data_IF_321713041984
#
_entry.id   IF_321713041984
#
_cell.length_a   1.000
_cell.length_b   1.000
_cell.length_c   1.000
_cell.angle_alpha   90.00
_cell.angle_beta   90.00
_cell.angle_gamma   90.00
#
_symmetry.space_group_name_H-M   'P 1'
#
loop_
_entity.id
_entity.type
_entity.pdbx_description
1 polymer ?
#
# COMPACT_ATOMS: atom_id res chain seq x y z
N UNK A 1 6.29 -10.25 -15.90
CA UNK A 1 5.74 -9.97 -14.64
C UNK A 1 7.60 -9.42 -14.02
N UNK A 2 7.57 -8.18 -13.66
CA UNK A 2 8.73 -8.54 -12.77
C UNK A 2 8.36 -8.04 -11.23
N UNK A 3 8.46 -9.37 -10.74
CA UNK A 3 8.47 -8.88 -9.33
C UNK A 3 9.35 -8.52 -8.04
N UNK A 4 9.11 -7.75 -6.97
CA UNK A 4 10.10 -7.06 -6.14
C UNK A 4 10.62 -8.20 -5.12
N UNK A 5 9.40 -9.09 -4.36
CA UNK A 5 9.66 -10.04 -4.01
C UNK A 5 9.21 -11.40 -4.31
N UNK A 6 8.66 -12.44 -3.43
CA UNK A 6 7.67 -13.83 -3.76
C UNK A 6 6.70 -14.04 -4.48
N UNK A 7 6.16 -14.08 -4.97
CA UNK A 7 5.09 -14.70 -5.97
C UNK A 7 3.99 -14.77 -4.55
N UNK A 8 4.26 -15.45 -3.18
CA UNK A 8 3.09 -16.10 -2.26
C UNK A 8 3.86 -15.33 -1.44
N UNK A 9 4.05 -13.93 -0.80
CA UNK A 9 4.77 -13.18 0.06
C UNK A 9 3.71 -12.75 1.20
N UNK A 10 2.30 -13.04 0.74
CA UNK A 10 1.30 -13.35 1.30
C UNK A 10 1.01 -11.03 1.49
N UNK A 11 1.20 -10.36 0.72
CA UNK A 11 1.73 -9.07 0.26
C UNK A 11 1.62 -8.58 -1.04
N UNK A 12 2.33 -7.59 -1.34
CA UNK A 12 2.74 -6.64 -2.35
C UNK A 12 2.60 -7.93 -3.79
N UNK A 13 4.14 -8.53 -3.62
CA UNK A 13 4.39 -9.31 -4.88
C UNK A 13 2.93 -10.38 -5.26
N UNK A 14 2.05 -11.02 -4.05
CA UNK A 14 1.73 -12.00 -4.30
C UNK A 14 0.10 -11.24 -4.83
N UNK A 15 -0.30 -10.14 -4.33
CA UNK A 15 -1.09 -9.65 -5.08
C UNK A 15 -1.28 -9.17 -6.54
N UNK A 16 0.16 -9.02 -7.09
CA UNK A 16 0.49 -8.91 -8.37
C UNK A 16 0.31 -9.72 -9.21
N UNK A 17 0.63 -10.51 -8.69
CA UNK A 17 1.08 -12.25 -8.71
C UNK A 17 -0.77 -12.44 -9.60
N UNK A 18 -1.72 -12.21 -8.58
CA UNK A 18 -2.96 -12.80 -7.97
C UNK A 18 -3.79 -11.99 -9.54
N UNK A 19 -3.20 -10.87 -9.83
CA UNK A 19 -3.44 -9.78 -10.91
C UNK A 19 -3.15 -10.41 -12.13
N UNK A 20 -1.87 -10.94 -12.37
CA UNK A 20 -1.41 -11.68 -13.63
C UNK A 20 -2.60 -13.05 -13.86
N UNK A 21 -2.66 -13.83 -12.50
CA UNK A 21 -3.66 -14.63 -12.88
C UNK A 21 -5.01 -13.92 -13.25
N UNK A 22 -6.07 -13.38 -12.92
CA UNK A 22 -7.23 -12.47 -13.39
C UNK A 22 -6.91 -11.54 -14.96
N UNK A 23 -5.42 -11.20 -15.11
CA UNK A 23 -5.70 -10.92 -16.33
C UNK A 23 -5.54 -12.63 -17.63
N UNK A 24 -5.04 -13.30 -17.11
CA UNK A 24 -5.20 -14.84 -17.73
C UNK A 24 -6.64 -15.33 -18.32
N UNK A 25 -7.18 -15.00 -16.96
CA UNK A 25 -9.08 -15.42 -16.81
C UNK A 25 -9.75 -14.22 -17.77
N UNK A 26 -9.32 -13.22 -17.95
CA UNK A 26 -10.03 -12.18 -18.40
C UNK A 26 -9.80 -11.86 -19.95
N UNK A 27 -8.57 -11.98 -20.22
CA UNK A 27 -7.90 -12.32 -21.87
C UNK A 27 -7.56 -12.96 -22.12
N UNK A 28 -8.60 -13.72 -23.32
CA UNK A 28 -8.37 -15.11 -24.21
C UNK A 28 -7.15 -14.92 -24.83
N UNK A 29 -6.36 -16.08 -24.33
CA UNK A 29 -4.74 -16.35 -24.35
C UNK A 29 -3.88 -15.29 -24.18
N UNK A 30 -3.95 -15.01 -22.87
CA UNK A 30 -2.71 -14.19 -22.48
C UNK A 30 -2.51 -15.28 -21.59
N UNK A 31 -0.91 -14.90 -20.99
CA UNK A 31 -0.30 -16.00 -20.74
C UNK A 31 0.84 -15.04 -19.68
N UNK A 32 0.87 -15.39 -18.62
CA UNK A 32 1.99 -14.42 -18.00
C UNK A 32 2.88 -15.18 -17.26
N UNK A 33 4.37 -14.23 -18.02
CA UNK A 33 5.61 -14.43 -17.67
C UNK A 33 6.25 -14.37 -16.47
N UNK A 34 6.66 -14.51 -15.18
CA UNK A 34 7.66 -13.76 -14.44
C UNK A 34 8.93 -13.75 -13.77
N UNK A 35 9.28 -13.26 -13.34
CA UNK A 35 10.35 -13.09 -12.26
C UNK A 35 10.66 -12.66 -11.05
N UNK A 36 10.81 -13.10 -9.75
CA UNK A 36 10.68 -13.33 -8.45
C UNK A 36 11.93 -12.71 -7.83
N UNK A 37 11.65 -12.24 -6.67
CA UNK A 37 12.67 -11.70 -5.65
C UNK A 37 13.56 -10.18 -6.43
N UNK A 38 13.24 -9.80 -7.44
CA UNK A 38 14.21 -8.78 -8.03
C UNK A 38 14.07 -7.24 -7.62
N UNK A 39 14.75 -7.26 -6.49
CA UNK A 39 15.36 -6.29 -5.21
C UNK A 39 16.86 -5.60 -5.45
N UNK A 40 16.98 -4.28 -5.56
CA UNK A 40 18.15 -3.80 -5.29
C UNK A 40 19.54 -4.34 -4.23
N UNK A 41 20.03 -5.15 -4.62
CA UNK A 41 21.21 -6.41 -3.52
C UNK A 41 20.69 -7.29 -3.64
N UNK A 42 19.39 -7.90 -4.52
CA UNK A 42 19.09 -9.08 -4.77
C UNK A 42 19.76 -10.17 -5.16
N UNK A 43 20.28 -11.15 -4.84
CA UNK A 43 21.46 -12.27 -5.59
C UNK A 43 21.43 -12.33 -7.46
N UNK A 44 19.36 -12.39 -7.31
CA UNK A 44 18.92 -12.57 -9.11
C UNK A 44 19.29 -11.20 -9.21
N UNK A 45 19.65 -10.02 -9.44
CA UNK A 45 20.16 -8.78 -10.12
C UNK A 45 21.92 -9.31 -9.84
N UNK A 46 22.48 -10.40 -9.65
CA UNK A 46 24.10 -10.77 -10.07
C UNK A 46 24.40 -10.83 -11.12
N UNK A 47 24.94 -9.35 -11.42
CA UNK A 47 25.74 -9.58 -13.02
C UNK A 47 24.92 -9.18 -14.06
N UNK A 48 23.08 -8.75 -13.46
CA UNK A 48 22.53 -8.31 -14.35
C UNK A 48 21.77 -7.11 -13.75
N UNK A 49 20.74 -6.34 -14.57
CA UNK A 49 19.80 -5.44 -14.30
C UNK A 49 18.28 -5.60 -14.28
N UNK A 50 17.73 -5.19 -13.78
CA UNK A 50 16.28 -5.32 -13.77
C UNK A 50 16.00 -4.86 -15.11
N UNK A 51 16.15 -4.02 -16.04
CA UNK A 51 15.96 -4.19 -17.44
C UNK A 51 16.46 -5.04 -18.49
N UNK A 52 17.46 -5.74 -18.17
CA UNK A 52 18.17 -6.65 -19.26
C UNK A 52 17.53 -7.84 -18.71
N UNK A 53 16.59 -8.33 -17.34
CA UNK A 53 15.89 -9.43 -16.83
C UNK A 53 14.44 -9.36 -17.88
N UNK A 54 13.92 -7.93 -17.72
CA UNK A 54 12.68 -7.50 -18.75
C UNK A 54 12.46 -8.31 -20.01
N UNK A 55 14.29 -7.45 -20.82
CA UNK A 55 14.66 -8.05 -21.99
C UNK A 55 14.57 -9.76 -22.11
N UNK A 56 14.88 -10.36 -21.69
CA UNK A 56 14.96 -11.69 -21.19
C UNK A 56 13.36 -12.30 -21.46
N UNK A 57 12.91 -11.65 -20.69
CA UNK A 57 10.91 -11.87 -20.61
C UNK A 57 10.78 -11.52 -22.18
N UNK A 58 10.92 -10.35 -22.44
CA UNK A 58 11.00 -9.87 -24.34
C UNK A 58 10.94 -11.06 -25.25
N UNK A 59 12.32 -11.54 -25.02
CA UNK A 59 12.79 -12.49 -25.57
C UNK A 59 12.26 -14.16 -25.58
N UNK A 60 11.58 -14.12 -24.36
CA UNK A 60 11.06 -15.44 -24.19
C UNK A 60 9.05 -15.15 -25.00
N UNK A 61 8.53 -13.75 -25.49
CA UNK A 61 7.67 -13.66 -26.11
C UNK A 61 7.13 -13.01 -25.58
N UNK A 62 7.35 -11.98 -24.31
CA UNK A 62 6.55 -11.00 -23.46
C UNK A 62 6.16 -9.94 -24.58
N UNK A 63 4.51 -9.39 -24.70
CA UNK A 63 4.47 -8.07 -25.67
C UNK A 63 4.38 -7.08 -24.86
N UNK A 64 4.35 -7.19 -23.49
CA UNK A 64 3.99 -6.00 -22.51
C UNK A 64 4.77 -6.59 -21.50
N UNK A 65 5.42 -5.30 -20.63
CA UNK A 65 5.94 -5.92 -19.31
C UNK A 65 5.50 -4.84 -17.95
N UNK A 66 5.47 -5.37 -17.30
CA UNK A 66 5.02 -4.84 -15.68
C UNK A 66 6.11 -4.79 -14.53
N UNK A 67 6.40 -3.59 -14.08
CA UNK A 67 7.81 -3.64 -13.52
C UNK A 67 6.84 -3.57 -12.09
N UNK A 68 6.61 -3.93 -10.34
CA UNK A 68 5.92 -3.90 -9.53
C UNK A 68 6.44 -3.15 -8.46
N UNK A 69 7.33 -1.88 -8.61
CA UNK A 69 7.74 -1.95 -6.93
C UNK A 69 8.47 -0.47 -8.11
N UNK A 70 8.45 0.36 -6.87
CA UNK A 70 9.47 1.58 -7.09
C UNK A 70 10.67 1.36 -6.82
N UNK A 71 11.07 0.15 -6.42
CA UNK A 71 12.73 0.08 -6.37
C UNK A 71 13.28 -0.36 -7.77
N UNK A 72 12.40 -0.70 -8.97
CA UNK A 72 12.61 -0.61 -9.92
C UNK A 72 12.36 0.35 -11.27
N UNK A 73 11.85 2.01 -10.42
CA UNK A 73 11.81 2.92 -11.16
C UNK A 73 11.96 3.27 -12.03
N UNK A 74 13.48 3.38 -12.06
CA UNK A 74 14.60 3.75 -12.70
C UNK A 74 15.17 2.90 -14.00
N UNK A 75 15.29 1.55 -13.70
CA UNK A 75 15.36 0.37 -14.68
C UNK A 75 14.24 0.80 -15.37
N UNK A 76 12.45 0.59 -15.07
CA UNK A 76 11.73 0.34 -15.71
C UNK A 76 11.39 1.60 -16.39
N UNK A 77 11.84 2.63 -16.07
CA UNK A 77 12.27 4.40 -17.37
C UNK A 77 13.01 3.68 -18.59
N UNK A 78 14.16 3.36 -17.88
CA UNK A 78 15.05 2.74 -18.81
C UNK A 78 14.85 1.85 -20.00
N UNK A 79 14.33 0.91 -19.28
CA UNK A 79 13.95 -0.40 -20.25
C UNK A 79 13.15 0.72 -20.98
N UNK A 80 11.71 1.25 -21.19
CA UNK A 80 10.63 1.63 -21.17
C UNK A 80 11.18 2.76 -22.61
N UNK A 81 12.28 3.51 -22.45
CA UNK A 81 12.80 4.47 -23.52
C UNK A 81 13.68 3.24 -24.61
N UNK A 82 14.85 2.80 -24.19
CA UNK A 82 15.39 1.64 -24.95
C UNK A 82 14.47 0.46 -25.92
N UNK A 83 13.02 0.24 -25.41
CA UNK A 83 12.04 -0.34 -26.02
C UNK A 83 11.09 0.37 -26.29
N UNK A 84 10.95 1.34 -27.65
CA UNK A 84 10.06 2.21 -27.48
C UNK A 84 8.11 1.77 -28.17
N UNK A 85 8.47 -0.04 -28.33
CA UNK A 85 7.51 -0.76 -29.12
C UNK A 85 6.78 -1.80 -27.86
N UNK A 86 7.53 -1.73 -26.81
CA UNK A 86 7.07 -2.64 -26.06
C UNK A 86 6.48 -1.53 -24.87
N UNK A 87 4.74 -1.59 -24.49
CA UNK A 87 4.36 -1.09 -23.67
C UNK A 87 4.42 -1.72 -22.14
N UNK A 88 4.86 -0.83 -21.38
CA UNK A 88 5.15 -0.77 -19.84
C UNK A 88 4.18 -0.34 -18.90
N UNK A 89 3.93 -1.27 -18.03
CA UNK A 89 3.09 -0.75 -16.94
C UNK A 89 4.08 -0.55 -15.67
N UNK A 90 4.31 0.57 -14.69
CA UNK A 90 4.87 0.49 -13.78
C UNK A 90 3.92 0.73 -13.06
N UNK A 91 3.85 -0.28 -12.02
CA UNK A 91 2.93 0.00 -10.66
C UNK A 91 3.59 0.38 -9.75
N UNK A 92 2.81 1.57 -9.24
CA UNK A 92 3.36 2.54 -8.52
C UNK A 92 4.35 3.78 -9.21
N UNK A 93 4.82 4.67 -8.70
CA UNK A 93 5.30 6.02 -8.97
C UNK A 93 4.26 6.49 -10.38
N UNK A 94 5.04 8.16 -10.51
CA UNK A 94 4.76 9.15 -11.50
C UNK A 94 5.11 9.73 -12.09
N UNK A 95 6.26 9.12 -13.12
CA UNK A 95 6.85 9.11 -14.44
C UNK A 95 6.11 9.61 -14.87
N UNK A 96 4.93 8.92 -15.61
CA UNK A 96 3.81 9.89 -16.79
C UNK A 96 3.21 10.60 -16.19
N UNK A 97 3.08 11.30 -14.85
CA UNK A 97 2.04 11.91 -14.46
C UNK A 97 2.43 13.62 -14.61
N UNK A 98 1.94 13.92 -16.24
CA UNK A 98 1.91 15.42 -16.32
C UNK A 98 2.11 16.40 -15.67
N UNK A 99 1.11 16.32 -14.30
CA UNK A 99 1.11 16.97 -13.46
C UNK A 99 2.13 16.85 -12.18
N UNK A 100 2.75 15.76 -12.36
CA UNK A 100 3.66 15.55 -11.38
C UNK A 100 4.93 16.12 -11.43
N UNK A 101 5.74 15.74 -10.11
CA UNK A 101 7.16 16.88 -9.99
C UNK A 101 8.19 15.56 -10.93
N UNK A 102 8.04 14.86 -11.22
CA UNK A 102 9.46 13.44 -12.00
C UNK A 102 8.57 13.51 -13.48
N UNK A 103 8.08 14.29 -13.84
CA UNK A 103 7.28 13.61 -15.37
C UNK A 103 8.30 14.07 -16.39
N UNK A 104 7.92 12.51 -17.01
CA UNK A 104 8.74 12.53 -18.06
C UNK A 104 8.03 11.60 -19.22
N UNK A 105 8.30 11.80 -20.62
CA UNK A 105 7.89 12.02 -21.55
C UNK A 105 7.86 10.53 -22.19
N UNK A 106 6.84 9.77 -21.34
CA UNK A 106 7.88 8.35 -22.06
C UNK A 106 6.06 8.03 -22.88
N UNK A 107 6.35 7.74 -24.36
CA UNK A 107 4.76 7.16 -24.95
C UNK A 107 4.48 5.95 -24.83
N UNK A 108 5.32 4.93 -24.58
CA UNK A 108 5.06 3.24 -24.28
C UNK A 108 4.61 3.29 -22.54
N UNK A 109 4.29 4.07 -21.84
CA UNK A 109 4.76 3.85 -20.10
C UNK A 109 3.56 4.28 -19.29
N UNK A 110 2.86 3.67 -18.32
CA UNK A 110 1.40 4.06 -17.88
C UNK A 110 1.90 3.54 -16.35
N UNK A 111 1.72 4.55 -15.48
CA UNK A 111 2.13 4.50 -14.12
C UNK A 111 0.26 3.94 -13.61
N UNK A 112 0.60 2.86 -12.45
CA UNK A 112 -0.38 2.17 -12.18
C UNK A 112 -0.60 2.29 -10.72
N UNK A 113 -1.37 2.99 -9.75
CA UNK A 113 -1.54 3.09 -8.52
C UNK A 113 -2.66 2.93 -7.44
N UNK A 114 -3.28 2.50 -6.39
CA UNK A 114 -4.50 2.36 -6.43
C UNK A 114 -4.39 3.75 -5.20
N UNK A 115 -5.29 4.04 -5.15
CA UNK A 115 -5.59 5.83 -3.70
C UNK A 115 -5.70 4.76 -2.16
N UNK A 116 -5.12 4.01 -2.10
CA UNK A 116 -4.72 3.05 -0.78
C UNK A 116 -4.81 4.07 0.71
N UNK A 117 -4.43 5.31 0.08
CA UNK A 117 -4.77 6.10 1.48
C UNK A 117 -6.51 5.92 2.38
N UNK A 118 -7.45 6.01 1.08
CA UNK A 118 -8.53 5.14 1.61
C UNK A 118 -8.76 3.88 2.30
N UNK A 119 -7.88 2.88 1.71
CA UNK A 119 -7.32 1.32 2.56
C UNK A 119 -6.81 1.53 3.99
N UNK A 120 -6.25 2.50 4.03
CA UNK A 120 -5.15 3.29 5.14
C UNK A 120 -6.27 3.95 6.17
N UNK A 121 -7.20 4.66 6.41
CA UNK A 121 -7.92 5.08 6.65
C UNK A 121 -8.98 4.57 7.42
N UNK A 122 -9.17 3.32 6.82
CA UNK A 122 -9.89 2.13 7.35
C UNK A 122 -9.39 1.40 8.03
N UNK A 123 -8.07 0.87 7.82
CA UNK A 123 -7.26 0.62 8.58
C UNK A 123 -7.31 1.39 9.88
N UNK A 124 -6.39 2.34 9.89
CA UNK A 124 -6.67 3.24 11.06
C UNK A 124 -7.95 3.36 12.06
N UNK A 125 -9.22 3.26 11.57
CA UNK A 125 -10.13 3.50 11.69
C UNK A 125 -10.82 1.80 12.75
N UNK A 126 -10.34 1.00 12.18
CA UNK A 126 -10.73 -0.09 12.56
C UNK A 126 -9.61 -0.81 13.99
N UNK A 127 -8.81 -0.24 13.74
CA UNK A 127 -7.54 0.06 14.94
C UNK A 127 -7.74 0.80 16.17
N UNK A 128 -8.52 1.85 15.74
CA UNK A 128 -8.98 3.00 16.73
C UNK A 128 -10.11 2.60 17.17
N UNK A 129 -10.90 2.01 17.23
CA UNK A 129 -11.69 1.05 17.29
C UNK A 129 -11.82 -0.29 18.20
N UNK A 130 -11.03 -0.67 17.66
CA UNK A 130 -10.66 -2.02 18.91
C UNK A 130 -9.24 -1.59 20.11
N UNK A 131 -8.75 -0.64 19.57
CA UNK A 131 -7.74 -0.65 20.56
C UNK A 131 -8.11 -0.50 22.30
N UNK A 132 -7.64 -0.66 23.11
CA UNK A 132 -8.14 -0.26 24.39
C UNK A 132 -7.17 0.37 25.09
N UNK A 133 -6.20 0.63 24.71
CA UNK A 133 -4.70 1.26 25.16
C UNK A 133 -5.20 3.03 24.81
N UNK A 134 -5.69 3.24 23.65
CA UNK A 134 -5.26 3.88 22.57
C UNK A 134 -3.60 4.03 21.73
N UNK A 135 -2.74 3.15 21.87
CA UNK A 135 -1.80 3.23 21.50
C UNK A 135 -1.73 2.33 20.28
N UNK A 136 -1.55 2.69 19.06
CA UNK A 136 -1.45 2.30 17.86
C UNK A 136 0.12 2.46 17.34
N UNK A 137 0.35 1.45 16.88
CA UNK A 137 1.92 1.03 15.95
C UNK A 137 1.96 1.02 14.49
N UNK A 138 2.24 1.77 13.98
CA UNK A 138 2.63 1.43 12.54
C UNK A 138 3.96 0.60 12.31
N UNK A 139 4.03 -0.20 11.61
CA UNK A 139 5.00 -1.06 10.51
C UNK A 139 5.24 -0.62 9.83
N UNK A 140 6.37 0.36 9.47
CA UNK A 140 6.54 1.23 8.52
C UNK A 140 7.61 0.38 7.99
N UNK A 141 7.75 0.66 5.86
CA UNK A 141 8.85 0.19 5.29
C UNK A 141 10.18 1.45 5.57
N UNK A 142 10.15 1.90 4.29
CA UNK A 142 11.35 2.77 4.22
C UNK A 142 10.46 4.11 4.03
N UNK A 143 11.11 5.33 4.51
CA UNK A 143 10.84 7.28 4.50
C UNK A 143 10.74 7.50 2.65
N UNK A 144 9.70 7.26 2.18
CA UNK A 144 9.36 8.38 1.04
C UNK A 144 8.26 9.03 1.34
N UNK A 145 7.75 9.35 -0.04
CA UNK A 145 6.27 10.49 0.11
C UNK A 145 5.19 9.86 -0.01
N UNK A 146 5.54 8.27 -0.77
CA UNK A 146 4.43 7.15 -0.76
C UNK A 146 3.89 6.70 0.71
N UNK A 147 4.98 6.59 1.55
CA UNK A 147 5.05 5.52 3.20
C UNK A 147 4.37 6.70 4.10
N UNK A 148 4.96 8.18 3.93
CA UNK A 148 4.24 9.17 4.76
C UNK A 148 3.11 9.48 4.24
N UNK A 149 2.39 9.13 3.00
CA UNK A 149 1.05 9.53 2.80
C UNK A 149 -0.09 8.59 3.21
N UNK A 150 0.61 7.20 3.45
CA UNK A 150 -0.20 6.28 3.83
C UNK A 150 -0.39 6.05 5.18
N UNK A 151 0.81 6.20 6.06
CA UNK A 151 0.90 5.97 7.15
C UNK A 151 -0.06 7.47 7.99
N UNK A 152 -0.07 8.55 7.31
CA UNK A 152 -0.59 9.94 7.62
C UNK A 152 -2.21 9.72 7.46
N UNK A 153 -2.72 8.50 6.57
CA UNK A 153 -4.09 8.52 6.13
C UNK A 153 -5.12 7.63 6.90
N UNK A 154 -3.62 6.17 7.74
CA UNK A 154 -3.79 5.40 8.59
C UNK A 154 -4.38 6.57 9.75
N UNK A 155 -3.10 7.30 10.39
CA UNK A 155 -3.56 7.85 11.30
C UNK A 155 -4.35 8.91 11.58
N UNK A 156 -5.12 10.00 10.00
CA UNK A 156 -6.03 10.26 10.32
C UNK A 156 -7.55 9.66 10.46
N UNK A 157 -7.50 8.27 9.67
CA UNK A 157 -8.33 7.27 9.88
C UNK A 157 -8.69 7.28 11.18
N UNK A 158 -7.89 6.55 11.97
CA UNK A 158 -7.38 6.16 12.95
C UNK A 158 -8.59 7.59 14.02
N UNK A 159 -7.80 8.65 14.23
CA UNK A 159 -7.96 9.71 14.98
C UNK A 159 -9.67 10.38 15.07
N UNK A 160 -10.37 10.63 13.51
CA UNK A 160 -11.46 10.32 13.22
C UNK A 160 -12.42 9.56 14.14
N UNK A 161 -12.09 8.05 13.98
CA UNK A 161 -13.12 7.00 14.44
C UNK A 161 -12.65 7.24 16.03
N UNK A 162 -11.37 7.67 17.12
CA UNK A 162 -11.20 7.88 17.75
C UNK A 162 -12.32 8.57 18.84
N UNK A 163 -12.81 10.08 17.79
CA UNK A 163 -12.94 10.78 18.37
C UNK A 163 -14.74 10.41 18.09
N UNK A 164 -14.91 10.19 16.71
CA UNK A 164 -16.34 9.81 16.59
C UNK A 164 -16.63 8.56 17.93
N UNK A 165 -15.79 8.00 18.00
CA UNK A 165 -16.13 6.89 19.16
C UNK A 165 -16.65 7.85 20.95
N UNK A 166 -16.32 8.98 21.16
CA UNK A 166 -16.34 9.76 22.11
C UNK A 166 -15.38 9.77 22.77
N UNK A 167 -13.68 8.92 22.40
CA UNK A 167 -12.82 8.88 22.93
C UNK A 167 -12.42 10.18 23.31
N UNK A 168 -11.36 10.23 24.35
CA UNK A 168 -10.67 11.48 24.29
C UNK A 168 -9.50 11.79 23.43
N UNK A 169 -9.41 12.60 22.78
CA UNK A 169 -8.74 12.94 21.68
C UNK A 169 -6.76 12.88 21.58
N UNK A 170 -6.93 13.36 22.97
CA UNK A 170 -5.37 13.81 23.89
C UNK A 170 -4.77 12.27 24.16
N UNK A 171 -5.44 11.37 24.36
CA UNK A 171 -5.18 9.46 24.43
C UNK A 171 -4.87 9.20 23.57
N UNK A 172 -5.00 9.49 22.17
CA UNK A 172 -4.73 8.75 21.45
C UNK A 172 -3.23 9.09 21.10
N UNK A 173 -2.48 7.43 20.76
CA UNK A 173 -0.72 7.36 20.42
C UNK A 173 -0.99 6.77 19.03
N UNK A 174 -0.17 7.84 18.15
CA UNK A 174 -0.10 7.14 17.06
C UNK A 174 1.64 6.97 16.47
N UNK A 175 2.21 5.99 16.61
CA UNK A 175 3.66 5.88 16.55
C UNK A 175 4.01 5.02 15.14
N UNK A 176 5.03 5.44 13.82
CA UNK A 176 5.64 4.73 13.32
C UNK A 176 7.30 4.60 13.57
N UNK A 177 7.71 3.33 13.12
CA UNK A 177 8.64 2.48 13.01
C UNK A 177 9.02 1.92 12.12
N UNK A 178 10.02 2.47 11.39
CA UNK A 178 10.62 2.33 9.73
C UNK A 178 11.55 1.27 10.04
N UNK A 179 11.40 0.27 8.98
CA UNK A 179 12.54 -0.80 9.07
C UNK A 179 13.48 -0.70 8.17
N UNK A 180 13.55 0.24 7.14
CA UNK A 180 14.32 0.91 6.26
C UNK A 180 14.37 0.22 4.95
N UNK A 181 13.09 -0.82 4.92
CA UNK A 181 13.09 -1.49 3.40
C UNK A 181 11.59 -1.72 3.08
N UNK A 182 11.26 -2.64 1.89
CA UNK A 182 9.73 -2.72 2.03
C UNK A 182 9.33 -3.81 2.66
N UNK A 183 10.35 -5.19 2.80
CA UNK A 183 10.65 -5.83 3.74
C UNK A 183 11.90 -6.44 4.29
N UNK A 184 11.92 -7.46 5.08
CA UNK A 184 12.89 -7.61 5.50
C UNK A 184 14.10 -8.12 5.09
N UNK A 185 15.07 -7.30 5.03
CA UNK A 185 16.81 -8.34 4.09
C UNK A 185 17.84 -8.25 5.34
N UNK A 186 18.08 -9.44 5.71
CA UNK A 186 19.20 -9.50 6.79
C UNK A 186 20.34 -8.29 6.26
N UNK A 187 20.57 -7.81 7.62
CA UNK A 187 22.31 -6.83 7.48
C UNK A 187 21.65 -5.80 6.93
N UNK A 188 20.73 -5.29 6.01
CA UNK A 188 20.15 -4.15 5.24
C UNK A 188 18.70 -3.27 6.14
N UNK A 189 17.95 -4.21 6.82
CA UNK A 189 16.78 -3.64 7.41
C UNK A 189 16.48 -3.93 8.23
N UNK A 190 15.70 -3.05 9.83
CA UNK A 190 15.20 -3.68 10.45
C UNK A 190 14.84 -5.07 10.62
N UNK A 191 14.51 -6.09 11.47
CA UNK A 191 13.78 -6.98 11.67
C UNK A 191 12.46 -6.49 12.48
N UNK A 192 11.57 -6.81 11.09
CA UNK A 192 10.02 -5.96 11.48
C UNK A 192 9.46 -7.46 12.53
N UNK A 193 10.18 -8.75 12.97
CA UNK A 193 9.22 -9.05 14.16
C UNK A 193 9.74 -8.09 15.46
N UNK A 194 11.12 -7.97 15.49
CA UNK A 194 11.42 -7.47 16.51
C UNK A 194 10.86 -5.85 17.03
N UNK A 195 10.66 -5.27 15.71
CA UNK A 195 9.96 -3.86 15.89
C UNK A 195 8.48 -4.20 16.54
N UNK A 196 7.72 -5.11 15.60
CA UNK A 196 6.20 -5.57 16.23
C UNK A 196 6.73 -5.76 17.30
N UNK A 197 7.26 -6.57 18.47
CA UNK A 197 7.64 -7.10 19.34
C UNK A 197 7.55 -5.94 20.24
N UNK A 198 8.46 -4.57 19.79
CA UNK A 198 8.74 -3.90 20.14
C UNK A 198 7.59 -2.27 20.72
N UNK A 199 6.66 -2.63 19.87
CA UNK A 199 5.34 -2.06 19.82
C UNK A 199 4.77 -2.67 21.27
N UNK A 200 4.23 -4.09 21.08
CA UNK A 200 3.22 -4.45 22.06
C UNK A 200 3.76 -4.86 23.45
N UNK A 201 5.05 -4.83 23.76
CA UNK A 201 6.03 -4.74 24.72
C UNK A 201 6.08 -3.15 25.39
N UNK A 202 5.48 -2.32 24.30
CA UNK A 202 5.47 -0.68 25.06
C UNK A 202 3.92 -0.20 25.38
N UNK A 203 3.10 -1.63 25.13
CA UNK A 203 1.54 -1.16 25.39
C UNK A 203 0.94 -0.72 23.99
N UNK A 204 1.57 -0.95 22.83
CA UNK A 204 0.35 -0.66 22.08
C UNK A 204 0.03 -2.12 21.11
N UNK A 205 -1.67 -1.71 21.62
CA UNK A 205 -2.15 -2.96 21.24
C UNK A 205 -2.95 -3.48 20.02
N UNK A 206 -2.80 -2.62 19.37
CA UNK A 206 -3.33 -2.75 17.76
C UNK A 206 -1.44 -2.30 17.08
N UNK A 207 -1.32 -3.34 16.40
CA UNK A 207 -0.02 -2.94 15.32
C UNK A 207 -0.49 -2.76 13.45
N UNK A 208 -0.40 -1.99 13.05
CA UNK A 208 -1.11 -2.24 11.32
C UNK A 208 0.45 -1.70 10.50
N UNK A 209 0.58 -2.89 9.78
CA UNK A 209 1.35 -3.44 8.79
C UNK A 209 1.47 -2.29 7.86
N UNK A 210 2.24 -1.83 7.23
CA UNK A 210 2.63 -0.96 6.02
C UNK A 210 3.76 -1.66 5.09
N UNK A 211 4.35 -2.54 5.32
CA UNK A 211 5.44 -3.42 4.92
C UNK A 211 4.59 -4.40 3.64
N UNK A 212 5.60 -5.17 3.19
CA UNK A 212 5.10 -6.11 1.87
C UNK A 212 4.85 -7.49 2.19
N UNK A 213 4.92 -8.01 4.05
CA UNK A 213 5.06 -9.35 4.63
C UNK A 213 4.51 -9.15 5.67
N UNK A 214 4.08 -9.98 6.31
CA UNK A 214 3.44 -10.38 7.36
C UNK A 214 3.76 -10.57 9.20
N UNK A 215 5.05 -9.99 9.12
CA UNK A 215 5.67 -10.29 10.80
C UNK A 215 4.92 -9.88 11.61
N UNK A 216 4.01 -8.65 11.59
CA UNK A 216 3.94 -8.29 12.44
C UNK A 216 2.36 -8.80 13.28
N UNK A 217 2.01 -9.72 12.20
CA UNK A 217 0.65 -10.03 12.29
C UNK A 217 1.12 -11.88 13.23
N UNK A 218 2.13 -12.37 12.55
CA UNK A 218 2.51 -13.46 12.98
C UNK A 218 3.35 -13.16 14.49
N UNK A 219 3.70 -11.80 15.08
CA UNK A 219 4.19 -11.55 16.38
C UNK A 219 2.98 -11.29 17.06
N UNK A 220 1.68 -10.53 16.50
CA UNK A 220 0.98 -10.32 17.46
C UNK A 220 -0.12 -11.56 18.16
N UNK A 221 0.42 -12.86 16.62
CA UNK A 221 -0.49 -14.02 17.19
C UNK A 221 0.06 -15.26 18.07
N UNK A 222 1.84 -14.70 18.42
CA UNK A 222 2.36 -15.55 18.83
C UNK A 222 2.22 -14.94 20.40
N UNK A 223 1.96 -13.83 20.52
CA UNK A 223 1.62 -12.94 21.84
C UNK A 223 0.30 -13.30 22.53
N UNK A 224 -0.66 -13.29 21.21
CA UNK A 224 -2.27 -13.66 21.81
C UNK A 224 -2.13 -14.87 22.34
N UNK A 225 -1.46 -15.78 21.58
CA UNK A 225 -1.41 -17.36 22.02
C UNK A 225 -0.75 -17.35 23.51
N UNK A 226 -0.17 -16.52 23.46
CA UNK A 226 0.33 -16.12 25.21
C UNK A 226 -0.60 -15.59 26.61
N UNK A 227 -1.43 -15.17 25.81
CA UNK A 227 -2.45 -14.63 26.30
C UNK A 227 -2.24 -13.17 26.71
N UNK A 228 -1.92 -12.51 25.38
CA UNK A 228 -1.93 -10.82 25.44
C UNK A 228 -3.08 -10.07 24.58
N UNK A 229 -4.07 -9.28 25.18
CA UNK A 229 -4.64 -9.09 24.38
C UNK A 229 -4.52 -8.16 23.14
N UNK A 230 -3.50 -8.38 22.04
CA UNK A 230 -3.11 -7.61 21.08
C UNK A 230 -3.64 -8.35 19.34
N UNK A 231 -3.25 -6.87 18.62
CA UNK A 231 -4.47 -6.98 17.59
C UNK A 231 -3.13 -6.81 16.43
N UNK A 232 -3.20 -7.42 15.05
CA UNK A 232 -2.81 -6.46 13.93
C UNK A 232 -3.82 -6.59 12.73
N UNK A 233 -3.54 -5.75 11.71
CA UNK A 233 -4.08 -4.97 10.31
C UNK A 233 -2.85 -5.67 9.55
N UNK A 234 -2.54 -6.37 8.61
CA UNK A 234 -1.69 -7.21 7.00
C UNK A 234 -1.73 -6.32 6.34
N UNK A 235 -1.44 -5.94 4.97
CA UNK A 235 -1.34 -5.06 4.03
C UNK A 235 -1.15 -5.96 2.57
N UNK A 236 -1.81 -5.12 1.79
CA UNK A 236 -1.72 -5.44 0.40
C UNK A 236 -2.37 -6.77 -0.12
N UNK A 237 -2.26 -7.79 0.67
CA UNK A 237 -2.97 -8.83 -0.04
C UNK A 237 -4.52 -9.28 0.53
N UNK A 238 -5.51 -9.49 -0.05
CA UNK A 238 -6.88 -9.67 0.58
C UNK A 238 -6.93 -10.66 1.14
N UNK A 239 -6.27 -12.07 1.19
CA UNK A 239 -6.14 -12.96 2.21
C UNK A 239 -5.33 -13.23 3.28
N UNK A 240 -4.60 -11.94 3.61
CA UNK A 240 -3.52 -11.98 4.37
C UNK A 240 -4.02 -12.24 5.85
N UNK A 241 -5.19 -12.08 6.75
CA UNK A 241 -6.01 -12.34 7.66
C UNK A 241 -6.09 -14.23 7.90
N UNK A 242 -5.81 -15.06 6.45
CA UNK A 242 -6.53 -16.20 6.84
C UNK A 242 -5.01 -17.45 7.53
N UNK A 243 -4.10 -16.34 7.84
CA UNK A 243 -3.27 -17.26 8.28
C UNK A 243 -2.97 -16.74 9.91
N UNK A 244 -3.67 -15.61 10.74
CA UNK A 244 -4.19 -15.60 12.11
C UNK A 244 -5.76 -14.98 12.15
N UNK A 245 -6.37 -15.41 12.03
CA UNK A 245 -7.85 -14.76 12.13
C UNK A 245 -8.41 -14.69 13.22
N UNK A 246 -7.72 -15.36 14.61
CA UNK A 246 -8.29 -14.67 15.62
C UNK A 246 -7.63 -13.39 15.93
N UNK A 247 -6.55 -12.65 15.62
CA UNK A 247 -5.79 -11.40 15.87
C UNK A 247 -5.96 -10.12 14.43
N UNK A 248 -6.64 -10.83 13.47
CA UNK A 248 -6.68 -9.82 12.14
C UNK A 248 -7.95 -9.03 12.70
N UNK A 249 -7.99 -7.83 12.52
CA UNK A 249 -9.05 -7.02 12.64
C UNK A 249 -9.12 -6.36 10.87
N UNK A 250 -8.77 -7.24 10.15
CA UNK A 250 -9.08 -6.64 8.22
C UNK A 250 -7.60 -5.97 7.79
N UNK A 251 -8.00 -5.99 6.43
CA UNK A 251 -6.67 -6.10 5.46
C UNK A 251 -6.92 -4.86 4.43
N UNK A 252 -6.37 -4.18 4.42
CA UNK A 252 -6.26 -3.08 3.53
C UNK A 252 -5.35 -3.44 1.99
N UNK A 253 -6.44 -3.91 1.09
CA UNK A 253 -5.56 -4.40 -0.18
C UNK A 253 -5.85 -3.68 -1.30
N UNK A 254 -4.69 -3.83 -2.19
CA UNK A 254 -4.94 -3.70 -3.51
C UNK A 254 -5.41 -4.97 -4.52
N UNK A 255 -6.49 -4.22 -5.52
CA UNK A 255 -6.63 -5.28 -6.50
C UNK A 255 -6.37 -4.35 -7.92
N UNK A 256 -5.26 -5.35 -8.18
CA UNK A 256 -4.35 -4.55 -9.63
C UNK A 256 -5.02 -5.47 -11.07
N UNK A 257 -6.18 -6.57 -10.58
CA UNK A 257 -6.69 -7.25 -11.46
C UNK A 257 -7.45 -6.00 -12.72
N UNK A 258 -8.49 -5.48 -12.76
CA UNK A 258 -8.90 -4.66 -13.65
C UNK A 258 -8.30 -3.79 -14.12
N UNK A 259 -7.04 -2.76 -13.82
CA UNK A 259 -6.19 -2.26 -13.80
C UNK A 259 -5.75 -2.49 -15.07
N UNK A 260 -4.81 -3.32 -14.49
CA UNK A 260 -4.21 -4.13 -15.77
C UNK A 260 -4.99 -5.32 -16.97
N UNK A 261 -6.06 -5.77 -16.69
CA UNK A 261 -6.66 -6.03 -17.75
C UNK A 261 -7.04 -4.75 -18.81
N UNK A 262 -7.67 -3.63 -18.43
CA UNK A 262 -8.45 -2.69 -19.31
C UNK A 262 -6.64 -1.72 -19.98
N UNK A 263 -5.51 -1.87 -18.89
CA UNK A 263 -4.73 -1.34 -20.01
C UNK A 263 -3.62 -2.46 -21.01
N UNK A 264 -3.55 -4.08 -20.59
CA UNK A 264 -3.29 -4.67 -21.46
C UNK A 264 -4.27 -4.61 -22.72
N UNK A 265 -5.76 -4.78 -22.63
CA UNK A 265 -6.56 -5.09 -23.67
C UNK A 265 -6.59 -3.84 -24.47
N UNK A 266 -6.02 -2.24 -24.27
CA UNK A 266 -5.44 -1.06 -24.97
C UNK A 266 -4.81 -1.63 -25.72
N UNK A 267 -3.59 -2.03 -25.27
CA UNK A 267 -2.26 -2.28 -25.80
C UNK A 267 -2.67 -3.54 -27.12
N UNK A 268 -3.57 -4.61 -26.85
CA UNK A 268 -3.93 -5.41 -28.22
C UNK A 268 -4.95 -4.82 -29.23
N UNK A 269 -5.39 -3.60 -28.37
CA UNK A 269 -7.04 -3.36 -29.80
C UNK A 269 -5.34 -1.63 -30.31
N UNK A 270 -4.34 -1.50 -29.87
CA UNK A 270 -3.98 -0.59 -30.75
C UNK A 270 -4.41 0.76 -30.23
N UNK A 271 -4.71 0.96 -28.97
CA UNK A 271 -5.47 2.02 -28.61
C UNK A 271 -4.83 2.32 -26.84
N UNK A 272 -3.59 2.22 -26.95
CA UNK A 272 -2.28 2.15 -25.84
C UNK A 272 -2.13 3.55 -25.89
N UNK A 273 -2.03 4.40 -24.29
CA UNK A 273 -1.73 6.20 -24.18
C UNK A 273 -1.52 5.82 -22.54
N UNK A 274 0.19 6.87 -23.30
CA UNK A 274 1.05 6.63 -21.78
C UNK A 274 -0.56 7.86 -20.87
N UNK A 275 0.05 7.38 -19.25
CA UNK A 275 -0.56 8.30 -18.91
C UNK A 275 -0.65 7.99 -17.31
N UNK A 276 -0.74 8.17 -16.22
CA UNK A 276 -0.94 7.98 -14.86
C UNK A 276 -2.55 7.66 -14.61
N UNK A 277 -2.32 6.78 -13.47
CA UNK A 277 -3.90 6.71 -13.29
C UNK A 277 -3.46 5.74 -11.56
N UNK A 278 -4.25 6.97 -11.01
CA UNK A 278 -4.30 6.70 -9.04
C UNK A 278 -6.11 6.42 -8.88
N UNK A 279 -6.30 5.27 -8.99
CA UNK A 279 -7.30 4.89 -9.17
C UNK A 279 -8.00 4.70 -7.46
N UNK A 280 -9.79 5.12 -7.69
CA UNK A 280 -10.64 4.81 -6.31
C UNK A 280 -10.85 3.54 -6.26
N UNK A 281 -11.61 3.28 -5.25
CA UNK A 281 -12.41 2.36 -4.63
C UNK A 281 -13.41 2.63 -5.37
N UNK A 282 -14.23 1.47 -5.47
CA UNK A 282 -15.54 1.33 -5.87
C UNK A 282 -16.20 1.44 -5.12
N UNK A 283 -16.75 2.87 -4.04
CA UNK A 283 -17.56 3.45 -3.44
C UNK A 283 -18.84 2.61 -3.45
N UNK A 284 -19.22 1.64 -4.28
CA UNK A 284 -20.70 0.87 -4.22
C UNK A 284 -20.64 -0.30 -3.87
N UNK A 285 -19.54 -0.86 -3.98
CA UNK A 285 -19.16 -1.81 -3.62
C UNK A 285 -17.02 -2.32 -3.28
N UNK A 286 -16.90 -1.42 -2.17
CA UNK A 286 -15.26 -1.73 -2.06
C UNK A 286 -14.64 -2.80 -2.46
N UNK A 287 -15.17 -3.77 -2.08
CA UNK A 287 -14.32 -5.51 -2.24
C UNK A 287 -14.81 -6.15 -3.40
N UNK A 288 -15.55 -5.49 -4.31
CA UNK A 288 -15.96 -5.80 -5.83
C UNK A 288 -14.71 -6.03 -6.47
N UNK A 289 -14.47 -6.82 -6.88
CA UNK A 289 -13.16 -7.89 -7.63
C UNK A 289 -13.06 -7.03 -8.96
N UNK A 290 -13.89 -6.58 -9.77
CA UNK A 290 -13.66 -6.42 -11.26
C UNK A 290 -13.97 -4.65 -10.92
N UNK A 291 -14.09 -4.40 -10.57
CA UNK A 291 -13.96 -2.65 -10.33
C UNK A 291 -13.44 -1.86 -9.19
N UNK A 292 -13.05 -2.34 -8.29
CA UNK A 292 -12.49 -1.43 -7.35
C UNK A 292 -10.75 -2.01 -7.11
N UNK A 293 -10.39 -0.60 -7.29
CA UNK A 293 -9.26 -0.71 -6.87
C UNK A 293 -8.02 -1.13 -5.51
N UNK A 294 -9.37 -0.25 -5.05
CA UNK A 294 -8.26 -0.70 -3.32
C UNK A 294 -10.18 -1.07 -2.52
N UNK A 295 -9.66 -2.38 -1.59
CA UNK A 295 -10.50 -2.80 -0.83
C UNK A 295 -9.94 -2.84 0.29
N UNK A 296 -10.89 -3.17 1.39
CA UNK A 296 -10.76 -3.73 2.92
C UNK A 296 -11.47 -4.75 3.48
N UNK A 297 -10.34 -5.70 3.55
CA UNK A 297 -11.96 -7.12 3.78
C UNK A 297 -11.58 -7.13 5.31
N UNK A 298 -12.96 -7.72 6.12
CA UNK A 298 -12.71 -7.00 7.68
C UNK A 298 -11.93 -8.52 7.77
N UNK A 299 -11.54 -8.34 9.21
CA UNK A 299 -11.07 -9.40 9.97
C UNK A 299 -11.69 -10.29 11.20
N UNK A 300 -12.02 -11.39 11.38
CA UNK A 300 -12.55 -12.00 11.72
C UNK A 300 -12.70 -11.65 13.30
N UNK A 301 -11.31 -10.89 13.62
CA UNK A 301 -11.45 -10.40 15.38
C UNK A 301 -11.86 -9.19 15.30
N UNK A 302 -12.14 -8.38 14.87
CA UNK A 302 -12.75 -7.39 14.54
C UNK A 302 -14.51 -7.26 15.09
N UNK A 303 -15.07 -6.81 16.18
CA UNK A 303 -15.91 -6.83 16.53
C UNK A 303 -16.87 -6.54 16.16
N UNK A 304 -18.40 -7.05 16.24
CA UNK A 304 -19.86 -6.85 15.36
C UNK A 304 -19.89 -5.16 15.55
N UNK A 305 -19.97 -4.26 16.46
CA UNK A 305 -19.86 -2.99 17.04
C UNK A 305 -18.81 -1.96 15.97
N UNK A 306 -17.50 -2.82 16.19
CA UNK A 306 -16.34 -1.68 15.32
C UNK A 306 -16.74 -1.93 13.82
N UNK A 307 -17.57 -3.26 13.35
CA UNK A 307 -16.96 -3.54 12.50
C UNK A 307 -18.59 -2.24 11.58
N UNK A 308 -19.71 -2.57 12.67
CA UNK A 308 -20.90 -1.47 11.88
C UNK A 308 -20.47 -0.19 11.75
N UNK A 309 -19.78 0.50 13.35
CA UNK A 309 -18.93 1.55 12.94
C UNK A 309 -17.81 1.91 11.88
N UNK A 310 -16.98 0.87 11.58
CA UNK A 310 -16.32 0.81 10.19
C UNK A 310 -16.99 1.23 9.47
N UNK A 311 -18.63 0.64 8.91
CA UNK A 311 -19.41 0.50 8.17
C UNK A 311 -19.70 2.00 7.77
N UNK A 312 -20.33 2.44 8.83
CA UNK A 312 -20.76 3.66 8.59
C UNK A 312 -19.95 5.01 8.49
N UNK A 313 -18.35 4.16 8.75
CA UNK A 313 -16.94 5.31 8.60
C UNK A 313 -16.95 5.06 6.58
N UNK A 314 -16.81 4.38 5.82
CA UNK A 314 -16.74 3.75 5.20
C UNK A 314 -17.79 4.47 4.30
N UNK A 315 -19.38 4.52 4.50
CA UNK A 315 -20.08 5.17 3.83
C UNK A 315 -19.94 6.58 4.14
N UNK A 316 -19.82 7.16 4.71
CA UNK A 316 -19.24 8.86 5.15
C UNK A 316 -18.25 9.21 3.93
N UNK A 317 -16.98 8.88 3.90
CA UNK A 317 -15.80 8.58 2.77
C UNK A 317 -16.75 8.36 1.10
N UNK A 318 -17.49 7.21 1.19
CA UNK A 318 -18.43 7.41 -0.01
C UNK A 318 -19.23 8.38 -0.49
N UNK A 319 -19.13 9.16 0.92
CA UNK A 319 -20.43 10.21 0.34
C UNK A 319 -19.96 11.72 0.41
N UNK A 320 -19.26 12.76 1.28
CA UNK A 320 -18.66 14.02 1.63
C UNK A 320 -17.65 13.91 2.46
N UNK A 321 -17.59 12.86 3.54
CA UNK A 321 -15.78 13.31 4.43
C UNK A 321 -14.74 12.72 3.64
N UNK A 322 -13.93 14.24 3.52
CA UNK A 322 -12.64 13.66 3.14
C UNK A 322 -11.38 14.17 4.13
N UNK A 323 -10.98 13.47 4.89
CA UNK A 323 -10.36 13.23 6.10
C UNK A 323 -8.88 14.18 5.69
N UNK A 324 -8.25 14.36 4.17
CA UNK A 324 -7.49 15.29 3.23
C UNK A 324 -7.82 16.69 4.02
N UNK A 325 -8.62 17.09 4.19
CA UNK A 325 -9.21 18.46 4.90
C UNK A 325 -8.47 18.98 6.08
N UNK A 326 -8.63 20.27 5.72
CA UNK A 326 -7.39 21.70 6.51
C UNK A 326 -8.79 21.54 8.02
N UNK A 327 -8.22 21.70 8.78
CA UNK A 327 -6.86 22.42 9.10
C UNK A 327 -5.96 20.87 9.57
N UNK A 328 -4.77 21.04 9.07
CA UNK A 328 -3.65 20.13 8.70
C UNK A 328 -2.79 20.67 9.19
N UNK A 329 -2.03 19.77 10.13
CA UNK A 329 -0.08 20.90 10.53
C UNK A 329 1.08 19.63 10.19
N UNK A 330 1.47 19.90 9.55
CA UNK A 330 2.92 19.14 9.91
C UNK A 330 3.67 18.65 10.83
N UNK A 331 4.30 17.41 11.04
CA UNK A 331 5.03 16.89 12.65
C UNK A 331 5.96 18.63 12.96
N UNK A 332 6.44 19.43 11.98
CA UNK A 332 6.78 20.29 12.78
C UNK A 332 6.21 21.65 13.06
N UNK A 333 5.09 21.37 13.01
CA UNK A 333 4.13 22.63 13.34
C UNK A 333 3.28 23.64 12.24
N UNK A 334 4.24 22.93 10.76
CA UNK A 334 3.99 23.70 9.47
C UNK A 334 2.17 23.88 9.09
N UNK A 335 1.60 24.55 9.14
CA UNK A 335 0.45 24.62 8.18
C UNK A 335 0.32 23.98 6.63
N UNK A 336 0.09 22.96 6.90
CA UNK A 336 -0.03 22.05 5.43
C UNK A 336 -1.39 22.02 4.79
N UNK A 337 -2.23 21.87 5.24
CA UNK A 337 -4.07 22.24 4.82
C UNK A 337 -4.72 23.40 5.61
N UNK A 338 -4.96 25.10 5.64
CA UNK A 338 -5.82 26.05 6.19
C UNK A 338 -7.09 25.30 6.70
N UNK A 339 -7.85 25.70 7.23
CA UNK A 339 -9.20 25.31 7.91
C UNK A 339 -10.12 25.42 6.74
N UNK A 340 -10.96 24.18 6.47
CA UNK A 340 -11.70 24.21 5.48
C UNK A 340 -11.02 23.90 3.87
N UNK A 341 -9.94 23.90 3.75
CA UNK A 341 -9.00 23.20 2.26
C UNK A 341 -8.55 22.11 2.33
N UNK A 342 -9.41 22.04 1.33
CA UNK A 342 -9.13 20.07 0.64
C UNK A 342 -7.75 20.06 -0.24
N UNK A 343 -6.85 18.69 0.50
CA UNK A 343 -6.03 18.62 -0.52
C UNK A 343 -5.57 18.71 -1.99
N UNK A 344 -4.92 18.69 -2.28
CA UNK A 344 -4.62 18.72 -4.25
C UNK A 344 -3.88 16.94 -4.38
N UNK A 345 -4.26 15.99 -5.52
CA UNK A 345 -3.73 15.14 -5.50
C UNK A 345 -2.26 15.46 -5.55
N UNK A 346 -1.63 16.50 -5.59
CA UNK A 346 0.02 16.73 -5.67
C UNK A 346 0.37 16.78 -4.27
N UNK A 347 -0.33 17.97 -3.30
CA UNK A 347 -0.20 17.76 -1.74
C UNK A 347 -0.04 16.13 -0.83
N UNK A 348 -1.12 15.51 -1.34
CA UNK A 348 -1.35 14.05 -0.95
C UNK A 348 -0.18 13.23 -1.88
N UNK A 349 0.06 13.31 -2.40
CA UNK A 349 0.90 12.44 -3.41
C UNK A 349 2.20 12.67 -2.91
N UNK A 350 2.86 13.45 -2.82
CA UNK A 350 4.17 14.68 -2.40
C UNK A 350 4.08 14.87 -0.58
N UNK A 351 3.79 14.00 -0.30
CA UNK A 351 3.35 14.64 1.69
C UNK A 351 4.75 14.79 2.31
N UNK A 352 5.57 15.89 2.43
CA UNK A 352 7.02 15.94 3.04
C UNK A 352 7.68 15.52 3.96
N UNK A 353 6.44 15.49 5.07
CA UNK A 353 6.09 14.80 6.58
C UNK A 353 5.33 14.32 7.17
N UNK A 354 5.48 13.44 8.25
CA UNK A 354 4.37 13.30 8.65
C UNK A 354 3.21 14.26 9.14
N UNK A 355 2.23 14.11 9.97
CA UNK A 355 1.30 15.02 10.61
C UNK A 355 1.65 14.88 12.15
N UNK A 356 1.64 16.38 12.17
CA UNK A 356 1.27 16.89 13.67
C UNK A 356 0.90 15.40 14.45
N UNK A 357 0.82 15.46 15.52
CA UNK A 357 0.23 14.44 16.81
C UNK A 357 0.76 12.65 16.51
N UNK A 358 1.55 12.16 15.35
CA UNK A 358 2.54 11.41 14.94
C UNK A 358 3.66 11.38 15.54
N UNK A 359 4.03 9.97 16.03
CA UNK A 359 5.53 9.84 16.10
C UNK A 359 6.06 9.00 15.41
N UNK A 360 7.39 9.54 15.20
CA UNK A 360 8.57 8.78 14.17
C UNK A 360 9.39 9.79 13.06
N UNK A 361 9.56 8.94 12.49
CA UNK A 361 10.77 10.32 11.46
C UNK A 361 9.96 10.69 10.50
N UNK A 362 10.00 11.47 10.41
CA UNK A 362 9.40 12.48 8.70
C UNK A 362 10.38 11.98 7.61
N UNK A 363 11.61 12.04 7.59
CA UNK A 363 12.88 11.84 7.11
C UNK A 363 13.68 10.93 7.37
N UNK A 364 14.76 10.56 6.49
CA UNK A 364 15.79 9.61 6.51
C UNK A 364 16.66 10.30 7.05
N UNK A 365 17.66 10.12 8.11
CA UNK A 365 18.46 9.98 8.42
C UNK A 365 19.75 10.28 7.83
#
# INVERSE_FOLDING_TARGET
MVLVGAKNDHGWSQAHYDAGLYVEQNIPGAHMLYIENVYSGSPVLTGTTTSQLAEQLVAQGAQLIIFNSDDMKDEATKFAQDHPDVPVIMASGDQVWQQGQAYLPIPNMVNIMGRMEYGKMMAGCAAALTSQTGKIGYLGPLINAETRRLVSSAYLGAKYCWEQAGKDPDALQFKVTWIGFWFYIPGFSSDPTQVADEFYNSGYDVVISGIDTTEAMTEAKRLHDAGQAVWSIPYDYKGACDAAPEICLGVPYFNWGPAYVATIQSAIDGTFTSNFQWNFPDWTDINNPDTSAVGFAKGPALSTEAAASLDTFIAAMAGSLNLWTGPINLQDGTVYLADGVVATDQQVWYLPQLLEGMEGLSVSQ
#
